data_IF_287196584223
#
_entry.id   IF_287196584223
#
_cell.length_a   1.000
_cell.length_b   1.000
_cell.length_c   1.000
_cell.angle_alpha   90.00
_cell.angle_beta   90.00
_cell.angle_gamma   90.00
#
_symmetry.space_group_name_H-M   'P 1'
#
loop_
_entity.id
_entity.type
_entity.pdbx_description
1 polymer ?
#
# COMPACT_ATOMS: atom_id res chain seq x y z
N UNK A 1 14.06 -24.70 24.25
CA UNK A 1 13.87 -24.44 22.70
C UNK A 1 12.70 -23.42 23.09
N UNK A 2 12.54 -22.16 23.06
CA UNK A 2 12.00 -20.92 22.79
C UNK A 2 11.24 -20.95 21.63
N UNK A 3 9.97 -20.77 22.15
CA UNK A 3 8.97 -20.43 21.40
C UNK A 3 9.08 -18.63 20.92
N UNK A 4 9.70 -18.66 19.28
CA UNK A 4 9.89 -17.64 19.26
C UNK A 4 7.73 -16.96 19.00
N UNK A 5 7.51 -16.12 20.08
CA UNK A 5 6.17 -15.38 20.41
C UNK A 5 6.27 -14.48 18.62
N UNK A 6 5.91 -15.17 17.74
CA UNK A 6 5.50 -14.05 16.92
C UNK A 6 4.18 -13.18 17.01
N UNK A 7 4.52 -12.13 17.28
CA UNK A 7 3.23 -11.48 17.20
C UNK A 7 2.01 -11.66 16.18
N UNK A 8 1.09 -11.48 16.13
CA UNK A 8 -0.13 -11.89 15.39
C UNK A 8 0.14 -10.66 14.19
N UNK A 9 0.58 -11.07 13.27
CA UNK A 9 0.76 -9.35 12.36
C UNK A 9 -0.55 -9.51 11.89
N UNK A 10 -1.24 -7.88 11.75
CA UNK A 10 -2.03 -7.18 12.04
C UNK A 10 -2.35 -7.07 10.52
N UNK A 11 -3.51 -6.91 10.15
CA UNK A 11 -4.14 -6.73 8.93
C UNK A 11 -5.11 -5.90 8.77
N UNK A 12 -4.42 -4.61 7.67
CA UNK A 12 -5.72 -4.05 7.74
C UNK A 12 -6.13 -3.35 6.58
N UNK A 13 -7.64 -3.63 5.73
CA UNK A 13 -7.55 -3.12 3.98
C UNK A 13 -8.18 -1.77 4.74
N UNK A 14 -8.35 -1.42 3.43
CA UNK A 14 -9.86 -0.12 3.74
C UNK A 14 -9.44 0.79 2.34
N UNK A 15 -9.86 1.52 1.79
CA UNK A 15 -9.81 2.87 0.88
C UNK A 15 -9.71 4.10 1.45
N UNK A 16 -9.37 5.20 0.81
CA UNK A 16 -8.73 6.83 0.76
C UNK A 16 -9.21 7.03 -0.31
N UNK A 17 -9.97 8.13 0.04
CA UNK A 17 -10.48 9.39 -1.06
C UNK A 17 -8.94 9.74 -1.79
N UNK A 18 -9.03 9.97 -3.48
CA UNK A 18 -8.48 10.58 -4.05
C UNK A 18 -8.86 11.75 -5.35
N UNK A 19 -9.11 12.61 -4.54
CA UNK A 19 -10.13 13.58 -5.91
C UNK A 19 -11.43 12.92 -5.84
N UNK A 20 -12.13 12.68 -6.85
CA UNK A 20 -13.22 12.07 -7.31
C UNK A 20 -12.96 10.58 -6.89
N UNK A 21 -11.91 10.03 -6.89
CA UNK A 21 -11.97 8.49 -7.01
C UNK A 21 -11.39 8.12 -5.51
N UNK A 22 -11.45 6.54 -5.43
CA UNK A 22 -11.04 5.86 -3.78
C UNK A 22 -9.93 4.93 -4.09
N UNK A 23 -8.68 4.53 -3.84
CA UNK A 23 -7.55 4.26 -3.63
C UNK A 23 -8.14 3.07 -3.02
N UNK A 24 -7.40 2.15 -2.94
CA UNK A 24 -7.57 0.78 -2.29
C UNK A 24 -6.03 0.39 -1.39
N UNK A 25 -6.18 0.00 -0.76
CA UNK A 25 -4.54 -0.38 0.14
C UNK A 25 -4.86 -0.93 1.23
N UNK A 26 -4.17 -1.76 1.51
CA UNK A 26 -3.59 -2.67 2.41
C UNK A 26 -2.22 -2.26 3.51
N UNK A 27 -2.33 -3.19 4.43
CA UNK A 27 -1.32 -2.95 5.75
C UNK A 27 -1.57 -4.41 6.41
N UNK A 28 -0.15 -4.87 5.82
CA UNK A 28 0.30 -5.93 6.60
C UNK A 28 1.45 -5.46 7.83
N UNK A 29 0.98 -5.42 9.35
CA UNK A 29 2.06 -5.02 9.98
C UNK A 29 1.64 -3.92 10.98
N UNK A 30 2.66 -3.42 11.23
CA UNK A 30 2.38 -2.03 12.39
C UNK A 30 3.49 -0.75 11.76
N UNK A 31 2.66 -0.14 11.34
CA UNK A 31 3.37 0.92 11.04
C UNK A 31 4.26 1.80 11.83
N UNK A 32 3.44 2.14 13.07
CA UNK A 32 4.45 2.77 14.01
C UNK A 32 5.70 2.46 14.72
N UNK A 33 6.17 0.98 14.37
CA UNK A 33 7.11 -0.20 14.94
C UNK A 33 8.53 0.48 14.42
N UNK A 34 8.47 0.89 12.94
CA UNK A 34 9.47 0.90 11.65
C UNK A 34 9.39 1.67 10.52
N UNK A 35 9.49 2.44 9.87
CA UNK A 35 9.55 2.54 8.46
C UNK A 35 9.00 1.76 7.91
N UNK A 36 7.51 1.76 7.30
CA UNK A 36 6.97 0.87 5.83
C UNK A 36 7.69 0.72 5.25
N UNK A 37 7.43 -0.33 4.16
CA UNK A 37 8.15 -0.39 2.79
C UNK A 37 6.64 -0.21 1.83
N UNK A 38 6.30 0.70 1.39
CA UNK A 38 5.21 1.26 0.33
C UNK A 38 5.50 0.57 -1.20
N UNK A 39 4.53 -0.54 -1.49
CA UNK A 39 4.86 -0.68 -2.96
C UNK A 39 4.10 -0.58 -3.80
N UNK A 40 4.48 -0.07 -4.51
CA UNK A 40 4.04 0.68 -5.98
C UNK A 40 4.19 -0.23 -6.95
N UNK A 41 3.34 -0.50 -7.52
CA UNK A 41 2.79 -1.55 -8.61
C UNK A 41 3.10 -1.28 -9.86
N UNK A 42 4.11 -2.22 -10.82
CA UNK A 42 4.28 -1.58 -12.40
C UNK A 42 2.57 -1.48 -12.79
N UNK A 43 3.05 -0.99 -14.02
CA UNK A 43 1.69 -1.40 -15.18
C UNK A 43 1.56 -1.30 -16.97
N UNK A 44 0.82 -1.13 -17.48
CA UNK A 44 -0.89 -1.06 -17.16
C UNK A 44 -1.40 -2.16 -16.82
N UNK A 45 -2.28 -2.57 -15.89
CA UNK A 45 -2.81 -3.54 -15.19
C UNK A 45 -2.61 -5.12 -14.19
N UNK A 46 -1.27 -4.07 -13.86
CA UNK A 46 -1.11 -5.60 -12.26
C UNK A 46 -1.59 -4.85 -11.32
N UNK A 47 -1.45 -5.46 -9.94
CA UNK A 47 -2.26 -5.40 -9.14
C UNK A 47 -1.12 -5.71 -7.83
N UNK A 48 -1.68 -5.73 -6.62
CA UNK A 48 -0.87 -5.79 -5.41
C UNK A 48 -0.36 -6.91 -5.71
N UNK A 49 -1.17 -8.10 -6.04
CA UNK A 49 -0.86 -9.61 -5.61
C UNK A 49 0.43 -10.47 -6.07
N UNK A 50 1.71 -9.75 -6.82
CA UNK A 50 3.07 -10.47 -6.29
C UNK A 50 3.65 -9.53 -5.49
N UNK A 51 3.20 -8.81 -4.42
CA UNK A 51 4.15 -8.25 -3.39
C UNK A 51 3.51 -9.02 -2.06
N UNK A 52 2.92 -10.32 -1.93
CA UNK A 52 2.27 -11.25 -1.27
C UNK A 52 3.72 -11.89 -0.39
N UNK A 53 4.52 -11.80 -1.18
CA UNK A 53 5.69 -12.85 -0.59
C UNK A 53 6.24 -11.41 0.52
N UNK A 54 6.57 -10.27 0.25
CA UNK A 54 7.04 -9.29 0.51
C UNK A 54 6.67 -8.94 2.04
N UNK A 55 5.08 -9.23 2.24
CA UNK A 55 4.38 -8.83 3.18
C UNK A 55 5.20 -9.83 4.74
N UNK A 56 5.59 -10.70 4.50
CA UNK A 56 6.96 -11.79 5.28
C UNK A 56 7.20 -10.47 6.39
N UNK A 57 7.71 -9.66 5.49
CA UNK A 57 8.54 -8.65 6.18
C UNK A 57 8.06 -8.23 7.68
N UNK A 58 6.68 -8.01 7.73
CA UNK A 58 6.29 -7.47 8.94
C UNK A 58 6.31 -8.65 10.25
N UNK A 59 6.29 -9.98 9.88
CA UNK A 59 7.68 -10.81 10.45
C UNK A 59 8.26 -10.18 11.15
N UNK A 60 9.43 -9.82 10.52
CA UNK A 60 10.45 -9.42 11.30
C UNK A 60 10.01 -7.37 12.04
N UNK A 61 9.16 -7.32 12.35
CA UNK A 61 8.41 -5.43 12.61
C UNK A 61 8.39 -4.39 11.63
N UNK A 62 8.60 -4.96 10.36
CA UNK A 62 8.54 -4.02 9.45
C UNK A 62 7.36 -3.84 8.35
N UNK A 63 6.65 -3.35 8.66
CA UNK A 63 5.20 -3.13 7.72
C UNK A 63 5.14 -2.94 6.49
N UNK A 64 4.20 -3.57 5.72
CA UNK A 64 3.90 -3.45 4.31
C UNK A 64 3.09 -2.78 3.92
N UNK A 65 3.01 -1.88 3.16
CA UNK A 65 2.04 -0.93 2.74
C UNK A 65 1.94 -1.43 1.27
N UNK A 66 0.69 -1.90 0.98
CA UNK A 66 0.40 -2.29 -0.61
C UNK A 66 -1.03 -1.49 -1.43
N UNK A 67 -0.80 -0.80 -2.12
CA UNK A 67 -2.17 -0.18 -2.73
C UNK A 67 -2.69 -0.67 -4.26
N UNK A 68 -3.40 -0.41 -4.85
CA UNK A 68 -3.72 -0.48 -6.49
C UNK A 68 -4.12 0.96 -6.60
N UNK A 69 -3.39 1.54 -7.57
CA UNK A 69 -3.08 2.43 -8.33
C UNK A 69 -4.95 2.75 -8.78
N UNK A 70 -5.29 3.73 -8.79
CA UNK A 70 -6.39 4.02 -9.50
C UNK A 70 -6.71 3.53 -10.91
N UNK A 71 -7.32 2.84 -11.83
CA UNK A 71 -7.37 2.13 -12.92
C UNK A 71 -6.96 1.24 -12.75
N UNK A 72 -6.81 0.26 -11.33
CA UNK A 72 -6.28 -0.88 -11.33
C UNK A 72 -6.93 -1.90 -9.86
N UNK A 73 -7.12 -2.75 -9.92
CA UNK A 73 -7.63 -3.90 -8.69
C UNK A 73 -8.67 -3.01 -7.78
N UNK A 74 -8.59 -3.26 -6.64
CA UNK A 74 -9.92 -2.63 -5.74
C UNK A 74 -10.23 -1.53 -5.97
N UNK A 75 -9.17 -0.47 -6.76
CA UNK A 75 -9.06 1.12 -6.73
C UNK A 75 -10.71 1.63 -8.01
N UNK A 76 -11.08 2.78 -7.74
CA UNK A 76 -11.61 3.28 -8.92
C UNK A 76 -11.23 3.40 -10.23
N UNK A 77 -12.08 3.10 -11.13
CA UNK A 77 -11.63 3.26 -12.58
C UNK A 77 -11.87 3.99 -13.35
N UNK A 78 -11.00 5.56 -13.23
CA UNK A 78 -11.13 6.89 -14.46
C UNK A 78 -10.92 6.19 -16.01
N UNK A 79 -11.36 7.03 -16.61
CA UNK A 79 -10.83 7.25 -18.18
C UNK A 79 -9.59 7.48 -17.99
N UNK A 80 -9.09 6.55 -19.26
CA UNK A 80 -6.98 6.52 -19.92
C UNK A 80 -6.77 7.99 -20.08
N UNK A 81 -7.59 8.76 -20.19
CA UNK A 81 -7.29 10.37 -20.70
C UNK A 81 -7.08 11.16 -19.60
N UNK A 82 -7.66 10.30 -18.39
CA UNK A 82 -7.29 11.26 -17.29
C UNK A 82 -6.08 10.93 -16.59
N UNK A 83 -5.91 9.52 -16.62
CA UNK A 83 -4.36 9.03 -16.07
C UNK A 83 -3.06 9.63 -16.83
N UNK A 84 -2.30 9.77 -15.75
CA UNK A 84 -0.90 10.33 -16.33
C UNK A 84 -0.07 10.15 -15.19
N UNK A 85 1.18 10.52 -15.58
CA UNK A 85 2.54 10.10 -14.27
C UNK A 85 2.02 11.10 -13.15
N UNK A 86 2.09 12.37 -13.33
CA UNK A 86 1.79 13.03 -12.85
C UNK A 86 0.62 12.73 -11.56
N UNK A 87 -0.70 12.27 -11.91
CA UNK A 87 -1.25 11.59 -11.06
C UNK A 87 -1.29 10.00 -9.89
N UNK A 88 -0.56 9.64 -10.71
CA UNK A 88 0.20 8.40 -10.35
C UNK A 88 1.00 8.93 -8.96
N UNK A 89 2.12 9.99 -8.67
CA UNK A 89 3.12 10.91 -8.07
C UNK A 89 1.92 11.56 -7.06
N UNK A 90 0.86 12.18 -7.49
CA UNK A 90 -0.22 12.83 -6.39
C UNK A 90 -1.08 11.83 -5.71
N UNK A 91 -1.38 10.56 -6.23
CA UNK A 91 -2.24 9.57 -5.77
C UNK A 91 -0.91 8.61 -4.46
N UNK A 92 0.40 8.50 -4.79
CA UNK A 92 0.93 7.79 -4.29
C UNK A 92 1.34 9.18 -2.95
N UNK A 93 1.14 10.49 -3.16
CA UNK A 93 1.63 11.48 -1.90
C UNK A 93 0.43 11.21 -0.97
N UNK A 94 -0.69 11.35 -1.45
CA UNK A 94 -2.25 10.99 -0.82
C UNK A 94 -2.17 9.46 -0.15
N UNK A 95 -1.55 8.76 -0.43
CA UNK A 95 -1.52 7.02 0.52
C UNK A 95 -0.94 7.92 1.58
N UNK A 96 0.37 8.23 1.28
CA UNK A 96 1.19 8.91 2.37
C UNK A 96 0.52 9.36 3.54
N UNK A 97 0.03 10.76 2.93
CA UNK A 97 -1.30 11.45 4.24
C UNK A 97 -2.04 10.82 4.78
N UNK A 98 -2.68 9.78 3.88
CA UNK A 98 -4.25 9.48 4.36
C UNK A 98 -3.31 8.03 5.66
N UNK A 99 -2.38 7.47 5.45
CA UNK A 99 -2.20 6.79 5.99
C UNK A 99 -0.54 7.20 7.36
N UNK A 100 -1.30 8.43 7.35
CA UNK A 100 0.17 9.18 8.46
C UNK A 100 1.73 8.16 8.11
N UNK A 101 2.09 8.06 6.83
CA UNK A 101 3.31 7.46 6.87
C UNK A 101 4.53 9.02 6.70
N UNK A 102 5.09 9.45 7.35
CA UNK A 102 5.88 10.33 7.63
C UNK A 102 6.99 9.94 7.37
N UNK A 103 7.41 8.82 7.41
CA UNK A 103 9.47 7.82 6.68
C UNK A 103 8.57 6.94 5.87
N UNK A 104 9.10 6.86 5.04
CA UNK A 104 8.94 5.20 4.33
C UNK A 104 10.39 4.53 3.37
N UNK A 105 10.23 3.25 3.34
CA UNK A 105 11.21 3.00 1.62
C UNK A 105 10.12 2.76 0.91
N UNK A 106 10.62 2.69 -0.39
CA UNK A 106 9.47 2.61 -1.40
C UNK A 106 10.44 1.76 -2.75
#
# INVERSE_FOLDING_TARGET
>A
MGHLFMPEVRIEEGTVSFRRWETWFRITGDIDVRPPLVCVHGGPGSTHHYFAPLEQLAQSGRAVVVYDQVGCGGSSRPPIDELSLAVFVDELANIHDRLGLERTHV
#
